data_IF_614259036836
#
_entry.id   IF_614259036836
#
_cell.length_a   1.000
_cell.length_b   1.000
_cell.length_c   1.000
_cell.angle_alpha   90.00
_cell.angle_beta   90.00
_cell.angle_gamma   90.00
#
_symmetry.space_group_name_H-M   'P 1'
#
loop_
_entity.id
_entity.type
_entity.pdbx_description
1 polymer ?
#
# COMPACT_ATOMS: atom_id res chain seq x y z
N UNK A 1 10.38 -2.39 29.22
CA UNK A 1 10.84 -3.56 28.97
C UNK A 1 11.00 -3.48 27.48
N UNK A 2 11.22 -4.26 26.59
CA UNK A 2 12.16 -4.03 25.11
C UNK A 2 10.78 -5.16 24.52
N UNK A 3 9.92 -4.74 23.69
CA UNK A 3 8.80 -4.91 22.96
C UNK A 3 9.09 -6.39 21.92
N UNK A 4 8.36 -7.11 22.05
CA UNK A 4 8.64 -8.43 21.29
C UNK A 4 9.09 -7.82 19.67
N UNK A 5 8.78 -6.94 19.48
CA UNK A 5 9.03 -6.49 18.02
C UNK A 5 10.52 -6.13 17.87
N UNK A 6 11.06 -5.16 18.97
CA UNK A 6 11.91 -4.49 18.81
C UNK A 6 13.42 -5.81 19.29
N UNK A 7 13.09 -7.03 20.25
CA UNK A 7 14.34 -7.89 20.50
C UNK A 7 14.39 -8.94 18.97
N UNK A 8 13.26 -8.77 18.19
CA UNK A 8 13.23 -9.60 16.68
C UNK A 8 14.21 -8.79 15.76
N UNK A 9 14.04 -7.26 16.16
CA UNK A 9 14.82 -6.35 14.69
C UNK A 9 16.25 -6.64 15.55
N UNK A 10 16.73 -6.35 17.18
CA UNK A 10 17.74 -6.94 17.24
C UNK A 10 18.32 -7.85 17.02
N UNK A 11 17.67 -8.75 17.70
CA UNK A 11 18.06 -10.58 17.01
C UNK A 11 18.69 -10.54 15.80
N UNK A 12 17.81 -10.33 14.61
CA UNK A 12 18.40 -10.11 13.44
C UNK A 12 19.53 -9.07 12.75
N UNK A 13 19.20 -8.06 13.68
CA UNK A 13 20.55 -7.07 12.98
C UNK A 13 21.84 -7.90 13.83
N UNK A 14 22.04 -8.74 14.55
CA UNK A 14 23.03 -9.34 15.26
C UNK A 14 23.59 -10.15 14.52
N UNK A 15 22.73 -10.82 13.74
CA UNK A 15 22.88 -12.10 13.10
C UNK A 15 22.79 -11.59 11.63
N UNK A 16 22.62 -10.69 10.66
CA UNK A 16 22.64 -10.69 9.55
C UNK A 16 23.72 -10.72 9.29
N UNK A 17 24.30 -11.51 8.04
CA UNK A 17 25.63 -11.54 7.48
C UNK A 17 26.44 -10.52 6.55
N UNK A 18 25.06 -9.73 5.97
CA UNK A 18 25.26 -8.56 5.23
C UNK A 18 25.90 -7.54 5.68
N UNK A 19 26.00 -7.31 6.77
CA UNK A 19 26.74 -6.50 7.54
C UNK A 19 27.78 -5.56 6.88
N UNK A 20 28.03 -4.07 6.84
CA UNK A 20 29.17 -3.62 7.24
C UNK A 20 30.01 -3.82 8.39
N UNK A 21 31.64 -3.78 8.26
CA UNK A 21 32.78 -3.70 9.48
C UNK A 21 32.08 -2.76 10.54
N UNK A 22 32.32 -3.76 11.76
CA UNK A 22 31.39 -3.05 12.88
C UNK A 22 32.23 -1.67 12.93
N UNK A 23 33.64 -1.73 12.90
CA UNK A 23 34.27 -0.18 12.66
C UNK A 23 33.37 0.97 12.09
N UNK A 24 32.71 0.67 10.79
CA UNK A 24 32.16 1.06 9.67
C UNK A 24 30.59 1.81 10.62
N UNK A 25 30.06 0.75 10.77
CA UNK A 25 29.00 0.93 11.58
C UNK A 25 29.14 1.55 12.75
N UNK A 26 29.59 1.54 13.54
CA UNK A 26 30.23 2.28 15.02
C UNK A 26 29.84 3.79 14.34
N UNK A 27 31.28 4.33 13.95
CA UNK A 27 31.39 5.34 12.59
C UNK A 27 30.10 5.93 12.50
N UNK A 28 29.51 5.90 11.25
CA UNK A 28 27.96 5.93 10.56
C UNK A 28 27.02 5.94 11.88
N UNK A 29 26.50 5.50 12.40
CA UNK A 29 26.03 5.35 14.29
C UNK A 29 26.20 6.63 14.69
N UNK A 30 27.56 7.05 15.03
CA UNK A 30 28.18 8.08 15.79
C UNK A 30 27.45 9.60 15.24
N UNK A 31 28.33 9.46 13.73
CA UNK A 31 27.90 10.46 12.94
C UNK A 31 26.35 10.60 13.05
N UNK A 32 25.88 9.46 12.66
CA UNK A 32 23.77 10.02 12.63
C UNK A 32 23.46 10.87 14.06
N UNK A 33 24.20 9.94 14.93
CA UNK A 33 23.64 10.36 16.29
C UNK A 33 23.90 11.87 16.74
N UNK A 34 25.00 12.46 16.67
CA UNK A 34 25.46 13.62 16.87
C UNK A 34 24.45 14.66 15.92
N UNK A 35 24.76 14.21 14.45
CA UNK A 35 23.67 15.09 13.35
C UNK A 35 22.17 15.49 13.31
N UNK A 36 21.88 14.00 14.25
CA UNK A 36 20.17 14.05 14.28
C UNK A 36 19.81 15.03 15.83
N UNK A 37 21.21 14.31 16.37
CA UNK A 37 20.47 15.22 18.33
C UNK A 37 19.67 13.66 18.65
N UNK A 38 19.52 12.39 18.03
CA UNK A 38 18.90 11.61 18.51
C UNK A 38 19.63 10.07 18.37
N UNK A 39 19.09 9.08 19.04
CA UNK A 39 19.68 7.31 18.58
C UNK A 39 19.17 7.53 17.16
N UNK A 40 19.59 6.96 16.17
CA UNK A 40 19.75 6.85 14.89
C UNK A 40 18.89 5.29 14.56
N UNK A 41 17.30 5.36 15.17
CA UNK A 41 17.29 3.89 15.30
C UNK A 41 16.80 3.06 14.11
N UNK A 42 16.38 4.00 13.03
CA UNK A 42 16.24 3.86 11.45
C UNK A 42 17.89 3.42 10.96
N UNK A 43 18.92 3.78 11.10
CA UNK A 43 20.09 2.81 10.51
C UNK A 43 19.82 1.47 10.86
N UNK A 44 19.43 1.04 11.58
CA UNK A 44 19.38 -0.51 12.12
C UNK A 44 17.80 -0.94 11.52
N UNK A 45 16.90 0.05 11.55
CA UNK A 45 15.21 -0.47 11.30
C UNK A 45 14.81 -0.68 9.62
N UNK A 46 15.95 0.57 8.48
CA UNK A 46 16.22 0.37 7.92
C UNK A 46 17.11 -0.35 6.70
N UNK A 47 17.70 -1.30 7.22
CA UNK A 47 19.17 -1.54 7.28
C UNK A 47 20.09 -1.19 6.48
N UNK A 48 20.17 0.54 6.94
CA UNK A 48 21.16 0.82 6.26
C UNK A 48 22.79 0.36 6.59
N UNK A 49 23.28 -0.58 7.92
CA UNK A 49 24.24 -0.64 8.00
C UNK A 49 24.74 -2.25 7.05
N UNK A 50 23.91 -2.30 6.24
CA UNK A 50 24.23 -3.60 5.17
C UNK A 50 25.01 -3.19 4.14
N UNK A 51 25.95 -3.86 3.70
CA UNK A 51 27.28 -3.44 2.75
C UNK A 51 26.63 -2.89 1.43
N UNK A 52 25.45 -3.46 0.93
CA UNK A 52 24.46 -2.98 -0.47
C UNK A 52 23.98 -0.94 -0.09
N UNK A 53 24.40 -0.53 1.19
CA UNK A 53 23.97 0.70 1.72
C UNK A 53 25.22 1.70 0.90
N UNK A 54 25.88 2.27 0.17
CA UNK A 54 26.54 3.18 0.11
C UNK A 54 26.95 4.45 0.87
N UNK A 55 26.22 4.70 0.63
CA UNK A 55 25.35 6.38 1.41
C UNK A 55 24.70 6.24 2.17
N UNK A 56 25.05 6.26 3.50
CA UNK A 56 23.64 6.44 4.83
C UNK A 56 23.04 7.57 4.64
N UNK A 57 23.80 8.69 4.65
CA UNK A 57 23.28 10.02 4.14
C UNK A 57 22.20 10.38 3.18
N UNK A 58 21.97 9.46 2.28
CA UNK A 58 20.92 9.79 1.46
C UNK A 58 19.42 9.24 1.68
N UNK A 59 19.54 9.10 2.72
CA UNK A 59 18.33 8.27 3.32
C UNK A 59 17.65 9.07 4.52
N UNK A 60 16.34 9.28 4.14
CA UNK A 60 15.76 9.96 5.43
C UNK A 60 15.52 9.70 6.62
N UNK A 61 15.80 10.76 7.36
CA UNK A 61 15.81 10.35 9.26
C UNK A 61 14.29 9.94 9.21
N UNK A 62 13.88 9.71 10.67
CA UNK A 62 12.72 9.47 11.05
C UNK A 62 11.78 11.07 11.12
N UNK A 63 12.97 11.80 11.42
CA UNK A 63 12.45 13.36 11.97
C UNK A 63 11.78 13.98 10.55
N UNK A 64 12.75 13.74 9.46
CA UNK A 64 12.50 14.35 8.01
C UNK A 64 11.05 13.37 7.56
N UNK A 65 11.15 12.29 7.48
CA UNK A 65 9.95 11.62 6.80
C UNK A 65 8.55 11.72 7.49
N UNK A 66 8.63 12.54 8.99
CA UNK A 66 7.89 12.82 10.03
C UNK A 66 7.31 14.42 9.15
N UNK A 67 8.02 15.40 8.70
CA UNK A 67 8.43 16.70 8.87
C UNK A 67 7.58 16.89 7.25
N UNK A 68 8.12 16.09 6.60
CA UNK A 68 7.70 15.68 5.17
C UNK A 68 5.65 15.39 5.46
N UNK A 69 5.72 13.93 5.43
CA UNK A 69 4.21 14.07 5.39
C UNK A 69 3.24 15.18 6.47
N UNK A 70 3.42 15.49 6.99
CA UNK A 70 2.97 16.59 8.03
C UNK A 70 2.83 17.82 7.20
N UNK A 71 3.77 18.56 6.62
CA UNK A 71 4.05 19.39 5.54
C UNK A 71 3.02 19.25 4.48
N UNK A 72 3.13 18.25 4.13
CA UNK A 72 1.93 17.93 3.03
C UNK A 72 0.54 17.92 3.45
N UNK A 73 0.58 17.27 4.43
CA UNK A 73 -0.74 16.83 5.18
C UNK A 73 -1.32 18.81 5.46
N UNK A 74 -0.47 19.63 5.65
CA UNK A 74 -0.77 21.31 6.27
C UNK A 74 -1.31 22.19 4.96
N UNK A 75 -1.59 21.58 3.83
CA UNK A 75 -1.97 22.07 1.97
C UNK A 75 -3.10 22.02 2.34
N UNK A 76 -4.19 20.41 2.82
CA UNK A 76 -5.68 20.25 2.47
C UNK A 76 -5.72 18.94 3.58
N UNK A 77 -6.05 19.71 4.63
CA UNK A 77 -6.20 18.58 6.15
C UNK A 77 -7.39 18.04 5.67
N UNK A 78 -8.48 18.75 4.54
CA UNK A 78 -10.30 18.46 4.72
C UNK A 78 -10.15 17.82 3.46
N UNK A 79 -8.89 17.64 2.64
CA UNK A 79 -8.69 16.06 1.62
C UNK A 79 -8.14 14.86 2.03
N UNK A 80 -7.60 14.73 3.78
CA UNK A 80 -7.28 13.64 4.28
C UNK A 80 -8.31 13.10 4.38
N UNK A 81 -9.41 13.29 4.85
CA UNK A 81 -10.73 12.30 5.06
C UNK A 81 -11.52 12.03 3.78
N UNK A 82 -11.29 12.56 2.63
CA UNK A 82 -11.43 12.07 1.47
C UNK A 82 -10.49 11.36 0.93
N UNK A 83 -9.30 11.25 1.27
CA UNK A 83 -8.33 10.04 1.21
C UNK A 83 -8.43 8.74 1.77
N UNK A 84 -9.01 9.28 3.13
CA UNK A 84 -8.97 8.13 3.48
C UNK A 84 -10.60 7.07 3.95
N UNK A 85 -11.32 8.12 3.41
CA UNK A 85 -12.77 7.18 3.38
C UNK A 85 -12.77 6.75 1.68
N UNK A 86 -13.06 5.60 1.93
CA UNK A 86 -13.02 4.20 0.37
C UNK A 86 -13.91 4.52 -0.37
N UNK A 87 -15.39 5.01 0.65
CA UNK A 87 -16.50 5.43 -0.33
C UNK A 87 -16.56 6.81 -1.20
N UNK A 88 -16.23 7.68 -0.24
CA UNK A 88 -16.04 8.70 -1.34
C UNK A 88 -14.53 9.24 -1.96
N UNK A 89 -13.57 8.46 -1.44
CA UNK A 89 -12.24 8.33 -2.72
C UNK A 89 -12.57 7.52 -3.83
N UNK A 90 -13.02 6.22 -3.66
CA UNK A 90 -13.50 5.63 -4.64
C UNK A 90 -14.82 6.27 -5.83
N UNK A 91 -15.90 7.28 -5.20
CA UNK A 91 -16.69 7.72 -6.31
C UNK A 91 -16.12 8.90 -6.86
N UNK A 92 -14.97 9.88 -5.97
CA UNK A 92 -14.53 10.92 -6.73
C UNK A 92 -13.52 10.21 -7.99
N UNK A 93 -12.97 9.54 -8.08
CA UNK A 93 -12.26 8.74 -8.72
C UNK A 93 -13.13 8.58 -10.19
N UNK A 94 -14.83 7.40 -9.94
CA UNK A 94 -15.30 7.20 -10.59
C UNK A 94 -15.83 8.17 -11.04
N UNK A 95 -16.09 9.58 -11.00
CA UNK A 95 -17.03 10.67 -11.29
C UNK A 95 -15.97 11.25 -12.32
N UNK A 96 -14.69 11.25 -12.31
CA UNK A 96 -13.69 11.45 -13.13
C UNK A 96 -13.33 10.90 -14.00
N UNK A 97 -13.53 9.14 -14.37
CA UNK A 97 -13.50 8.83 -15.39
C UNK A 97 -11.82 8.12 -15.26
N UNK A 98 -11.46 7.58 -13.87
CA UNK A 98 -10.16 7.26 -13.16
C UNK A 98 -10.81 5.56 -13.02
N UNK A 99 -10.64 4.54 -13.24
CA UNK A 99 -10.40 3.31 -12.93
C UNK A 99 -10.11 2.95 -11.66
N UNK A 100 -10.91 2.19 -11.17
CA UNK A 100 -11.20 2.17 -9.40
C UNK A 100 -12.37 0.87 -9.17
N UNK A 101 -12.36 -0.07 -8.50
CA UNK A 101 -13.10 -1.74 -8.55
C UNK A 101 -15.00 -0.63 -8.58
N UNK A 102 -15.64 -1.03 -9.22
CA UNK A 102 -17.01 -0.74 -8.85
C UNK A 102 -17.53 -1.39 -7.34
N UNK A 103 -17.97 0.06 -6.69
CA UNK A 103 -18.78 -0.36 -5.68
C UNK A 103 -20.15 -0.32 -6.03
N UNK A 104 -21.18 -1.87 -5.43
CA UNK A 104 -21.92 -2.35 -5.69
C UNK A 104 -23.38 -1.43 -4.71
N UNK A 105 -22.88 -1.95 -3.42
CA UNK A 105 -23.77 -0.77 -2.56
C UNK A 105 -22.96 -0.63 -1.03
N UNK A 106 -23.18 0.53 -0.49
CA UNK A 106 -22.70 0.06 0.89
C UNK A 106 -23.75 0.90 2.13
N UNK A 107 -23.28 0.55 3.01
CA UNK A 107 -23.90 0.80 3.84
C UNK A 107 -23.61 1.52 5.45
N UNK A 108 -24.42 2.36 6.32
CA UNK A 108 -24.22 3.03 7.14
C UNK A 108 -24.73 2.46 8.69
N UNK A 109 -24.13 1.52 9.13
CA UNK A 109 -24.94 0.54 10.00
C UNK A 109 -26.07 -0.28 9.29
N UNK A 110 -27.02 -0.21 10.36
CA UNK A 110 -28.02 -1.33 9.52
C UNK A 110 -29.05 -0.41 8.27
N UNK A 111 -28.50 0.83 7.58
CA UNK A 111 -29.18 1.64 6.66
C UNK A 111 -28.22 1.31 5.69
N UNK A 112 -28.77 0.34 4.33
CA UNK A 112 -28.18 -0.05 3.03
C UNK A 112 -28.96 1.01 1.98
N UNK A 113 -27.43 1.52 1.03
CA UNK A 113 -27.94 2.05 0.03
C UNK A 113 -27.12 1.32 -1.31
N UNK A 114 -28.54 1.13 -2.36
CA UNK A 114 -28.22 0.14 -3.33
C UNK A 114 -29.01 0.58 -4.69
N UNK A 115 -28.57 1.07 -5.85
CA UNK A 115 -29.60 1.25 -6.74
C UNK A 115 -30.63 2.29 -6.61
N UNK A 116 -30.19 3.84 -6.11
CA UNK A 116 -30.84 4.95 -5.59
C UNK A 116 -31.80 4.44 -4.65
N UNK A 117 -32.02 3.27 -3.68
CA UNK A 117 -32.64 2.93 -2.90
C UNK A 117 -32.29 2.79 -1.57
N UNK A 118 -32.82 3.33 -0.72
CA UNK A 118 -32.48 3.13 0.96
C UNK A 118 -32.98 1.65 1.33
N UNK A 119 -32.77 1.04 2.23
CA UNK A 119 -32.96 -0.22 2.80
C UNK A 119 -32.69 -0.04 4.38
N UNK A 120 -33.35 -0.75 4.91
CA UNK A 120 -32.87 -0.84 6.55
C UNK A 120 -33.02 -2.27 6.58
N UNK A 121 -31.99 -2.72 7.50
CA UNK A 121 -31.83 -4.69 7.19
C UNK A 121 -31.68 -4.26 9.36
N UNK A 122 -32.50 -4.97 9.83
CA UNK A 122 -32.76 -4.89 11.32
C UNK A 122 -32.52 -6.72 12.20
N UNK A 123 -32.43 -7.77 10.61
CA UNK A 123 -32.28 -9.02 11.30
C UNK A 123 -31.03 -9.67 10.25
N UNK A 124 -30.54 -10.59 10.52
CA UNK A 124 -29.76 -11.27 9.55
C UNK A 124 -30.54 -11.98 9.02
N UNK A 125 -32.06 -12.44 8.58
CA UNK A 125 -32.64 -12.92 7.99
C UNK A 125 -32.69 -11.41 6.87
N UNK A 126 -33.01 -10.09 7.23
CA UNK A 126 -33.25 -8.93 6.40
C UNK A 126 -32.08 -9.34 5.46
N UNK A 127 -30.59 -9.45 6.09
CA UNK A 127 -29.16 -9.32 5.48
C UNK A 127 -29.35 -10.45 4.15
N UNK A 128 -29.24 -11.47 4.59
CA UNK A 128 -29.11 -12.79 3.55
C UNK A 128 -30.58 -12.89 2.39
N UNK A 129 -31.54 -12.30 2.84
CA UNK A 129 -32.75 -11.86 1.68
C UNK A 129 -32.22 -10.85 0.77
N UNK A 130 -31.44 -9.59 1.29
CA UNK A 130 -31.19 -8.74 0.34
C UNK A 130 -29.86 -9.07 -0.02
N UNK A 131 -28.81 -9.95 0.02
CA UNK A 131 -27.76 -10.40 -0.66
C UNK A 131 -28.62 -11.92 -1.74
N UNK A 132 -29.20 -12.52 -1.37
CA UNK A 132 -30.14 -13.15 -2.28
C UNK A 132 -30.77 -12.84 -3.79
N UNK A 133 -31.31 -11.53 -3.59
CA UNK A 133 -32.00 -10.51 -3.97
C UNK A 133 -30.43 -10.11 -5.05
N UNK A 134 -29.39 -9.56 -4.46
CA UNK A 134 -28.51 -8.94 -4.94
C UNK A 134 -27.49 -9.83 -5.84
N UNK A 135 -27.46 -10.97 -5.51
CA UNK A 135 -27.19 -11.72 -6.33
C UNK A 135 -28.21 -12.33 -7.38
N UNK A 136 -29.26 -12.51 -7.44
CA UNK A 136 -29.97 -12.87 -8.49
C UNK A 136 -30.17 -11.70 -9.61
N UNK A 137 -29.99 -10.40 -9.26
CA UNK A 137 -29.95 -9.40 -10.25
C UNK A 137 -28.17 -9.15 -10.79
N UNK A 138 -27.48 -9.43 -9.72
CA UNK A 138 -26.38 -8.83 -10.00
C UNK A 138 -25.57 -10.25 -10.38
N UNK A 139 -25.04 -10.54 -11.73
CA UNK A 139 -24.36 -11.04 -12.49
C UNK A 139 -23.11 -12.15 -12.17
N UNK A 140 -22.60 -12.11 -10.63
CA UNK A 140 -21.10 -11.69 -9.95
C UNK A 140 -21.19 -12.78 -9.19
N UNK A 141 -20.04 -13.73 -9.09
CA UNK A 141 -19.75 -14.73 -7.87
C UNK A 141 -19.33 -14.10 -6.53
N UNK A 142 -18.71 -13.18 -6.80
CA UNK A 142 -17.94 -12.56 -4.78
C UNK A 142 -18.11 -11.27 -5.35
N UNK A 143 -18.11 -10.38 -4.24
CA UNK A 143 -17.81 -9.44 -3.58
C UNK A 143 -16.62 -9.25 -2.66
N UNK A 144 -15.95 -8.50 -2.51
CA UNK A 144 -15.11 -7.84 -1.31
C UNK A 144 -16.01 -7.06 -0.39
N UNK A 145 -15.82 -7.17 0.90
CA UNK A 145 -16.19 -6.16 1.78
C UNK A 145 -15.23 -5.52 2.35
N UNK A 146 -15.10 -4.22 2.25
CA UNK A 146 -13.93 -3.02 3.51
C UNK A 146 -14.98 -2.38 4.36
N UNK A 147 -14.41 -1.92 5.47
CA UNK A 147 -14.77 -0.87 6.42
C UNK A 147 -14.36 0.78 5.16
N UNK A 148 -15.26 1.31 5.47
CA UNK A 148 -14.97 2.40 4.87
C UNK A 148 -14.04 3.54 5.47
N UNK A 149 -13.83 3.45 6.82
CA UNK A 149 -12.80 3.90 7.66
C UNK A 149 -11.76 2.79 8.07
N UNK A 150 -12.16 2.02 7.79
CA UNK A 150 -10.44 0.80 7.83
C UNK A 150 -9.63 1.19 7.32
N UNK A 151 -8.20 0.50 8.57
CA UNK A 151 -6.77 0.32 8.36
C UNK A 151 -5.82 -1.02 8.13
N UNK A 152 -4.67 -1.15 7.44
CA UNK A 152 -4.58 -2.39 7.81
C UNK A 152 -5.05 -3.51 6.88
N UNK A 153 -5.90 -3.44 6.60
CA UNK A 153 -7.03 -4.80 5.90
C UNK A 153 -7.87 -5.14 6.80
N UNK A 154 -7.85 -4.76 8.15
CA UNK A 154 -8.46 -5.25 9.28
C UNK A 154 -10.10 -5.47 8.77
N UNK A 155 -10.65 -6.54 9.38
CA UNK A 155 -12.24 -6.68 8.66
C UNK A 155 -12.37 -6.49 7.41
N UNK A 156 -11.48 -6.89 6.70
CA UNK A 156 -12.01 -7.35 4.90
C UNK A 156 -12.35 -8.82 4.88
N UNK A 157 -13.76 -8.87 3.78
CA UNK A 157 -14.00 -10.41 3.91
C UNK A 157 -14.35 -10.59 2.73
N UNK A 158 -14.47 -11.80 1.62
CA UNK A 158 -15.06 -12.06 0.61
C UNK A 158 -16.60 -12.43 1.00
N UNK A 159 -17.73 -12.12 0.36
CA UNK A 159 -19.17 -12.74 0.24
C UNK A 159 -18.78 -13.72 -1.26
N UNK A 160 -19.41 -14.49 -0.82
CA UNK A 160 -19.31 -15.72 -2.43
C UNK A 160 -21.16 -16.02 -2.75
N UNK A 161 -21.55 -15.77 -3.58
CA UNK A 161 -22.84 -16.57 -3.96
C UNK A 161 -23.48 -17.75 -3.61
N UNK A 162 -22.05 -19.18 -3.58
CA UNK A 162 -22.36 -20.12 -3.04
C UNK A 162 -22.90 -20.63 -1.51
N UNK A 163 -22.22 -19.04 -0.80
CA UNK A 163 -22.14 -19.65 0.69
C UNK A 163 -22.80 -18.37 1.36
N UNK A 164 -23.05 -17.31 1.11
CA UNK A 164 -23.46 -16.31 1.65
C UNK A 164 -24.98 -16.44 2.66
N UNK A 165 -25.31 -17.68 2.42
CA UNK A 165 -26.21 -18.22 2.88
C UNK A 165 -26.43 -18.69 4.47
N UNK A 166 -24.54 -18.88 4.82
CA UNK A 166 -23.33 -19.67 6.03
C UNK A 166 -22.63 -18.59 6.32
N UNK A 167 -23.03 -17.48 6.70
CA UNK A 167 -22.02 -16.37 6.60
C UNK A 167 -22.48 -16.06 8.22
N UNK A 168 -21.17 -16.40 9.37
CA UNK A 168 -21.39 -16.29 10.68
C UNK A 168 -22.09 -15.00 11.19
N UNK A 169 -22.78 -15.16 12.42
CA UNK A 169 -23.01 -14.56 12.76
C UNK A 169 -22.52 -12.94 13.29
N UNK A 170 -21.27 -13.14 14.29
CA UNK A 170 -21.09 -12.17 14.81
C UNK A 170 -20.24 -11.46 13.15
N UNK A 171 -20.10 -11.98 12.08
CA UNK A 171 -20.07 -11.49 10.98
C UNK A 171 -20.82 -10.42 10.43
N UNK A 172 -22.09 -10.75 10.12
CA UNK A 172 -23.71 -10.30 10.15
C UNK A 172 -23.65 -8.87 11.36
N UNK A 173 -23.63 -9.28 12.39
CA UNK A 173 -23.40 -8.20 13.11
C UNK A 173 -22.44 -7.11 13.11
N UNK A 174 -21.62 -7.71 13.38
CA UNK A 174 -20.15 -6.32 12.52
C UNK A 174 -20.67 -5.88 11.41
N UNK A 175 -20.97 -6.03 10.27
CA UNK A 175 -21.83 -5.56 8.87
C UNK A 175 -22.81 -4.37 9.57
N UNK A 176 -24.07 -4.65 9.78
CA UNK A 176 -24.98 -3.97 10.23
C UNK A 176 -24.82 -3.22 11.91
N UNK A 177 -23.35 -3.47 12.51
CA UNK A 177 -22.85 -2.44 13.62
C UNK A 177 -21.77 -1.23 12.80
N UNK A 178 -21.68 -1.38 11.70
CA UNK A 178 -20.42 -0.20 11.24
C UNK A 178 -21.16 -0.07 9.92
N UNK A 179 -19.76 0.61 9.47
CA UNK A 179 -19.98 1.09 7.80
C UNK A 179 -18.82 0.82 6.95
N UNK A 180 -19.50 -0.17 5.79
CA UNK A 180 -18.76 -0.66 4.55
C UNK A 180 -19.30 -0.36 3.25
N UNK A 181 -18.24 -0.59 2.45
CA UNK A 181 -18.56 -0.57 1.24
C UNK A 181 -18.50 -2.19 0.63
N UNK A 182 -19.52 -2.42 -0.29
CA UNK A 182 -19.12 -3.75 -0.87
C UNK A 182 -18.80 -3.30 -2.69
N UNK A 183 -17.72 -4.02 -2.74
CA UNK A 183 -17.37 -3.44 -3.84
C UNK A 183 -16.78 -5.34 -4.74
N UNK A 184 -16.75 -4.50 -5.80
CA UNK A 184 -16.23 -6.11 -6.52
C UNK A 184 -14.53 -6.36 -6.70
N UNK A 185 -14.68 -7.80 -6.92
CA UNK A 185 -13.40 -8.29 -6.18
C UNK A 185 -12.41 -8.12 -7.86
N UNK A 186 -11.38 -7.59 -7.40
CA UNK A 186 -10.49 -7.55 -7.99
C UNK A 186 -10.17 -8.94 -8.53
N UNK A 187 -9.90 -8.84 -9.90
CA UNK A 187 -9.17 -10.12 -10.67
C UNK A 187 -7.88 -9.69 -11.09
N UNK A 188 -6.47 -10.01 -10.91
CA UNK A 188 -5.30 -9.87 -11.19
C UNK A 188 -5.06 -10.25 -12.56
N UNK A 189 -4.34 -9.78 -13.15
CA UNK A 189 -3.74 -10.24 -14.47
C UNK A 189 -2.71 -11.10 -13.99
N UNK A 190 -2.62 -12.05 -15.18
CA UNK A 190 -2.11 -13.16 -15.27
C UNK A 190 -0.82 -13.76 -14.99
N UNK A 191 -0.10 -12.63 -15.65
CA UNK A 191 1.39 -12.40 -15.37
C UNK A 191 1.88 -12.25 -14.16
N UNK A 192 1.10 -11.42 -13.11
CA UNK A 192 1.07 -11.00 -11.91
C UNK A 192 0.78 -12.02 -10.92
N UNK A 193 -0.08 -13.18 -11.50
CA UNK A 193 -0.30 -14.34 -11.14
C UNK A 193 0.61 -15.24 -10.58
N UNK A 194 1.16 -15.12 -11.68
CA UNK A 194 2.57 -16.40 -11.90
C UNK A 194 3.72 -16.11 -10.89
N UNK A 195 3.76 -15.04 -10.46
CA UNK A 195 4.13 -13.95 -9.04
C UNK A 195 3.29 -14.86 -8.02
N UNK A 196 2.39 -14.18 -7.42
CA UNK A 196 1.25 -15.07 -6.46
C UNK A 196 0.11 -14.86 -6.97
N UNK A 197 -0.53 -16.30 -7.00
CA UNK A 197 -1.94 -16.42 -7.59
C UNK A 197 -2.91 -16.08 -6.36
N UNK A 198 -2.57 -16.56 -5.11
CA UNK A 198 -3.49 -16.40 -3.91
C UNK A 198 -4.07 -14.67 -3.25
N UNK A 199 -3.04 -13.56 -3.77
CA UNK A 199 -3.24 -12.50 -3.01
C UNK A 199 -3.23 -11.57 -4.39
N UNK A 200 -3.70 -10.56 -4.87
CA UNK A 200 -3.69 -9.28 -5.42
C UNK A 200 -2.41 -8.84 -5.21
N UNK A 201 -1.43 -8.89 -6.11
CA UNK A 201 0.20 -8.04 -6.15
C UNK A 201 -0.12 -6.51 -6.67
N UNK A 202 0.00 -5.93 -5.85
CA UNK A 202 -0.41 -4.21 -5.92
C UNK A 202 1.23 -3.40 -5.78
N UNK A 203 0.88 -2.73 -6.96
CA UNK A 203 1.91 -1.56 -7.04
C UNK A 203 1.85 -0.46 -5.78
N UNK A 204 2.80 0.19 -5.08
CA UNK A 204 3.14 1.04 -4.30
C UNK A 204 3.55 2.08 -5.18
N UNK A 205 3.12 3.40 -5.38
CA UNK A 205 3.52 4.24 -6.50
C UNK A 205 4.03 5.47 -5.34
N UNK A 206 4.57 6.49 -4.99
CA UNK A 206 4.76 7.35 -4.30
C UNK A 206 4.74 8.57 -5.11
N UNK A 207 4.41 9.57 -5.23
CA UNK A 207 4.22 10.72 -5.93
C UNK A 207 4.18 12.21 -5.40
N UNK A 208 5.15 12.82 -5.98
CA UNK A 208 5.37 14.62 -5.47
C UNK A 208 4.89 15.46 -6.65
N UNK A 209 3.49 16.01 -5.99
CA UNK A 209 3.26 17.36 -6.39
C UNK A 209 3.16 18.76 -6.61
N UNK A 210 4.34 19.43 -7.24
CA UNK A 210 5.27 20.61 -7.17
C UNK A 210 3.94 21.91 -6.97
N UNK A 211 4.44 23.11 -7.09
CA UNK A 211 3.63 24.35 -6.59
C UNK A 211 3.60 24.58 -7.99
N UNK A 212 3.65 24.05 -9.26
CA UNK A 212 2.62 24.26 -10.55
C UNK A 212 2.17 23.34 -10.63
N UNK A 213 1.42 22.22 -9.96
CA UNK A 213 1.31 21.11 -9.99
C UNK A 213 1.03 20.04 -11.21
N UNK A 214 2.86 20.30 -11.60
CA UNK A 214 3.26 18.71 -12.18
C UNK A 214 3.07 18.05 -11.14
N UNK A 215 3.07 16.47 -11.85
CA UNK A 215 2.86 15.23 -10.71
C UNK A 215 4.36 14.54 -11.44
N UNK A 216 5.26 14.24 -10.42
CA UNK A 216 6.05 13.24 -10.70
C UNK A 216 6.20 11.95 -9.41
N UNK A 217 7.03 10.66 -9.98
CA UNK A 217 7.10 9.52 -9.31
C UNK A 217 8.15 9.80 -8.92
N UNK A 218 7.77 9.83 -7.15
CA UNK A 218 9.27 9.67 -6.42
C UNK A 218 10.36 8.02 -6.09
N UNK A 219 8.71 7.13 -6.03
CA UNK A 219 9.42 5.92 -6.05
C UNK A 219 8.43 4.90 -6.33
N UNK A 220 8.61 3.57 -6.85
CA UNK A 220 7.72 2.38 -7.08
C UNK A 220 8.03 0.94 -6.85
N UNK A 221 7.47 0.01 -5.73
CA UNK A 221 7.37 -1.22 -5.46
C UNK A 221 6.10 -1.81 -5.88
N UNK A 222 6.29 -3.52 -6.36
CA UNK A 222 5.68 -4.01 -6.03
C UNK A 222 5.24 -4.57 -4.92
N UNK A 223 4.11 -4.76 -3.98
CA UNK A 223 4.04 -5.95 -3.23
C UNK A 223 3.82 -7.09 -3.49
N UNK A 224 3.87 -8.01 -2.67
CA UNK A 224 3.90 -9.44 -2.92
C UNK A 224 3.69 -10.34 -1.67
N UNK A 225 2.16 -10.58 -1.94
CA UNK A 225 1.40 -11.54 -0.37
C UNK A 225 2.74 -12.59 0.08
N UNK A 226 2.50 -13.54 0.71
CA UNK A 226 2.85 -15.17 1.18
C UNK A 226 2.41 -15.35 0.50
N UNK A 227 2.39 -16.96 -0.66
CA UNK A 227 1.54 -17.41 -0.65
C UNK A 227 0.46 -18.13 0.20
N UNK A 228 -1.15 -18.64 0.10
CA UNK A 228 -1.98 -18.28 0.75
C UNK A 228 -2.73 -17.39 1.46
N UNK A 229 -2.11 -16.49 1.87
CA UNK A 229 -2.55 -14.67 1.85
C UNK A 229 -3.57 -13.93 1.04
N UNK A 230 -4.29 -13.86 2.05
CA UNK A 230 -5.83 -13.18 0.79
C UNK A 230 -5.32 -11.20 0.83
N UNK A 231 -4.01 -11.18 1.18
CA UNK A 231 -4.07 -9.50 1.04
C UNK A 231 -2.28 -9.79 1.19
N UNK A 232 -1.97 -8.48 0.00
CA UNK A 232 -0.40 -8.46 -0.24
C UNK A 232 0.17 -7.37 0.76
N UNK A 233 -0.10 -7.60 2.20
CA UNK A 233 0.37 -6.45 2.88
C UNK A 233 2.12 -7.54 3.44
N UNK A 234 2.92 -6.03 3.14
CA UNK A 234 4.44 -6.34 3.09
C UNK A 234 4.39 -6.41 5.35
N UNK A 235 3.65 -5.79 6.11
CA UNK A 235 3.74 -6.71 6.97
C UNK A 235 2.75 -7.59 7.74
N UNK A 236 2.85 -8.37 7.16
CA UNK A 236 2.36 -9.68 7.09
C UNK A 236 3.42 -10.40 6.98
N UNK A 237 4.14 -10.50 6.48
CA UNK A 237 5.64 -11.32 6.62
C UNK A 237 5.63 -11.08 4.57
N UNK A 238 5.04 -10.17 3.21
CA UNK A 238 5.39 -9.93 2.20
C UNK A 238 7.13 -9.63 1.57
N UNK A 239 6.76 -9.88 0.51
CA UNK A 239 7.97 -9.25 -0.40
C UNK A 239 7.78 -8.52 -1.17
N UNK A 240 8.36 -7.12 -0.84
CA UNK A 240 8.40 -5.91 -2.11
C UNK A 240 9.76 -5.55 -3.10
N UNK A 241 9.63 -5.27 -4.20
CA UNK A 241 10.69 -5.31 -5.45
C UNK A 241 10.04 -4.01 -6.11
N UNK A 242 11.15 -3.52 -5.41
CA UNK A 242 11.27 -2.14 -6.87
C UNK A 242 11.02 -2.43 -8.13
N UNK A 243 10.96 -1.27 -8.91
CA UNK A 243 10.82 -1.29 -10.34
C UNK A 243 11.36 0.24 -10.65
N UNK A 244 11.77 0.51 -12.32
CA UNK A 244 11.95 1.17 -12.65
C UNK A 244 11.15 2.36 -12.73
N UNK A 245 11.25 3.34 -12.54
CA UNK A 245 9.85 4.04 -12.69
C UNK A 245 9.75 4.53 -13.91
N UNK A 246 10.56 4.78 -14.97
CA UNK A 246 10.33 4.99 -16.06
C UNK A 246 9.50 4.36 -16.98
N UNK A 247 10.12 2.48 -16.89
CA UNK A 247 9.66 1.72 -17.83
C UNK A 247 9.38 0.42 -17.51
N UNK A 248 9.08 0.43 -15.95
CA UNK A 248 7.98 -0.47 -15.25
C UNK A 248 8.33 -1.89 -15.01
N UNK A 249 9.69 -1.82 -15.60
CA UNK A 249 10.97 -3.16 -15.48
C UNK A 249 11.12 -2.94 -13.82
N UNK A 250 10.97 -4.63 -13.02
CA UNK A 250 11.20 -4.97 -12.13
C UNK A 250 12.58 -5.02 -11.22
N UNK A 251 13.22 -4.63 -10.66
CA UNK A 251 14.48 -5.01 -10.58
C UNK A 251 14.87 -5.83 -9.53
N UNK A 252 16.08 -6.61 -9.84
CA UNK A 252 16.66 -7.49 -9.58
C UNK A 252 16.40 -8.35 -7.93
N UNK A 253 16.66 -7.19 -6.92
CA UNK A 253 16.08 -7.31 -5.11
C UNK A 253 14.86 -7.05 -4.82
N UNK A 254 14.77 -8.15 -4.21
CA UNK A 254 13.54 -7.93 -3.10
C UNK A 254 13.41 -8.18 -2.15
N UNK A 255 12.68 -7.06 -0.99
CA UNK A 255 12.88 -7.24 0.29
C UNK A 255 11.97 -7.53 1.16
N UNK A 256 12.01 -7.97 2.55
CA UNK A 256 10.99 -8.39 3.52
C UNK A 256 11.43 -7.63 4.42
N UNK A 257 10.48 -7.07 5.09
CA UNK A 257 10.63 -6.19 6.09
C UNK A 257 11.21 -6.61 7.53
N UNK A 258 12.24 -5.93 8.35
CA UNK A 258 13.10 -6.20 9.31
C UNK A 258 12.52 -7.19 10.55
N UNK A 259 11.21 -6.80 10.86
CA UNK A 259 10.16 -6.79 11.77
C UNK A 259 9.69 -8.55 11.53
N UNK A 260 10.12 -9.21 10.07
CA UNK A 260 9.13 -10.23 9.61
C UNK A 260 10.80 -11.09 8.64
N UNK A 261 11.69 -10.88 9.25
CA UNK A 261 12.45 -11.75 9.04
C UNK A 261 13.55 -10.83 7.94
N UNK A 262 13.66 -9.89 7.57
CA UNK A 262 14.98 -8.93 6.89
C UNK A 262 15.20 -9.68 5.54
N UNK A 263 14.91 -10.44 5.15
CA UNK A 263 15.09 -11.55 3.74
C UNK A 263 15.57 -10.31 2.86
N UNK A 264 16.68 -10.58 1.92
CA UNK A 264 16.67 -10.21 0.77
C UNK A 264 17.14 -11.63 -0.34
N UNK A 265 15.80 -11.29 -1.47
CA UNK A 265 15.36 -12.42 -2.88
C UNK A 265 15.64 -11.94 -3.99
N UNK A 266 16.39 -13.22 -4.76
CA UNK A 266 15.94 -12.11 -6.37
C UNK A 266 14.92 -13.09 -6.96
N UNK A 267 14.48 -14.41 -6.70
CA UNK A 267 13.10 -14.49 -6.99
C UNK A 267 12.07 -14.81 -6.10
N UNK A 268 11.02 -15.19 -6.03
CA UNK A 268 9.69 -15.15 -5.40
C UNK A 268 10.23 -16.25 -4.35
N UNK A 269 10.25 -17.03 -3.65
CA UNK A 269 10.65 -18.39 -2.37
C UNK A 269 10.02 -18.87 -3.24
N UNK A 270 8.34 -19.12 -3.07
CA UNK A 270 7.34 -20.22 -3.71
C UNK A 270 6.90 -20.34 -4.81
N UNK A 271 7.06 -19.67 -5.94
CA UNK A 271 6.55 -19.97 -7.22
C UNK A 271 8.06 -19.29 -8.42
N UNK A 272 8.92 -19.08 -7.55
CA UNK A 272 10.57 -19.21 -8.37
C UNK A 272 11.01 -18.82 -9.34
N UNK A 273 9.36 -17.34 -9.53
CA UNK A 273 9.54 -16.02 -10.36
C UNK A 273 11.10 -15.41 -9.96
N UNK A 274 11.66 -15.17 -11.21
CA UNK A 274 13.21 -14.25 -11.23
C UNK A 274 12.81 -12.93 -11.13
N UNK A 275 12.90 -12.10 -10.22
CA UNK A 275 12.50 -10.73 -10.66
C UNK A 275 12.82 -9.78 -11.38
N UNK A 276 13.73 -9.64 -11.55
CA UNK A 276 14.84 -9.07 -13.01
C UNK A 276 14.43 -8.89 -14.11
N UNK A 277 13.42 -9.94 -14.36
CA UNK A 277 13.18 -10.11 -15.98
C UNK A 277 11.94 -9.81 -16.26
N UNK A 278 11.09 -9.61 -15.08
CA UNK A 278 9.63 -9.49 -14.99
C UNK A 278 9.15 -7.81 -15.17
N UNK A 279 8.59 -7.88 -16.23
CA UNK A 279 8.19 -6.55 -16.78
C UNK A 279 6.54 -6.06 -16.13
N UNK A 280 6.43 -5.04 -15.66
CA UNK A 280 4.75 -4.54 -15.16
C UNK A 280 3.95 -4.86 -16.19
N UNK A 281 3.22 -5.33 -16.20
CA UNK A 281 2.12 -5.17 -17.36
C UNK A 281 1.28 -3.80 -17.30
N UNK A 282 0.92 -3.10 -18.31
CA UNK A 282 0.40 -1.70 -18.36
C UNK A 282 0.49 -0.66 -18.22
N UNK A 283 1.72 -0.64 -17.16
CA UNK A 283 2.87 0.40 -16.85
C UNK A 283 2.30 1.68 -17.50
N UNK A 284 2.98 1.80 -18.57
CA UNK A 284 2.66 3.30 -19.21
C UNK A 284 1.05 3.93 -18.23
N UNK A 285 -0.15 3.21 -19.04
CA UNK A 285 -1.21 3.06 -18.25
C UNK A 285 -1.31 3.31 -17.33
N UNK A 286 -0.42 3.00 -16.22
CA UNK A 286 -0.59 3.04 -14.64
C UNK A 286 0.19 4.00 -13.99
N UNK A 287 1.14 4.84 -15.17
CA UNK A 287 1.92 6.43 -14.83
C UNK A 287 0.66 7.14 -15.11
N UNK A 288 -0.51 7.52 -16.10
CA UNK A 288 -1.32 7.85 -16.47
C UNK A 288 -2.48 7.97 -15.52
N UNK A 289 -2.55 6.84 -14.59
CA UNK A 289 -3.96 6.86 -14.48
C UNK A 289 -3.80 7.57 -12.93
N UNK A 290 -2.77 6.81 -11.76
CA UNK A 290 -1.65 7.39 -11.26
C UNK A 290 -1.50 9.24 -10.97
N UNK A 291 -1.14 9.81 -12.05
CA UNK A 291 -0.80 11.53 -12.44
C UNK A 291 -2.06 11.87 -12.85
N UNK A 292 -3.00 11.60 -13.15
CA UNK A 292 -4.33 12.36 -13.07
C UNK A 292 -4.96 12.02 -12.10
N UNK A 293 -5.13 11.32 -11.11
CA UNK A 293 -5.55 11.30 -10.04
C UNK A 293 -4.95 11.76 -9.04
N UNK A 294 -3.48 11.90 -9.14
CA UNK A 294 -2.93 13.34 -7.90
C UNK A 294 -3.16 14.34 -8.29
N UNK A 295 -3.87 14.72 -9.75
CA UNK A 295 -4.27 16.36 -9.96
C UNK A 295 -5.40 16.67 -9.30
N UNK A 296 -6.40 15.42 -8.37
CA UNK A 296 -7.72 15.88 -7.71
C UNK A 296 -7.16 16.13 -6.98
N UNK A 297 -5.82 16.23 -6.09
CA UNK A 297 -5.69 15.92 -4.80
C UNK A 297 -4.55 17.44 -4.68
N UNK A 298 -4.57 18.12 -3.42
CA UNK A 298 -3.73 19.60 -3.44
C UNK A 298 -2.93 18.69 -2.03
N UNK A 299 -2.85 17.61 -2.02
CA UNK A 299 -2.02 17.10 -0.80
C UNK A 299 -0.74 16.58 -1.93
N UNK A 300 0.48 17.25 -1.39
CA UNK A 300 1.53 17.23 -2.23
C UNK A 300 1.84 15.64 -2.18
N UNK A 301 2.19 14.95 -1.36
CA UNK A 301 2.51 13.80 -1.19
C UNK A 301 1.72 12.93 -0.93
N UNK A 302 1.63 12.01 -1.78
CA UNK A 302 0.83 10.61 -1.84
C UNK A 302 1.25 9.19 -2.05
N UNK A 303 0.62 8.52 -1.63
CA UNK A 303 1.08 6.66 -1.95
C UNK A 303 -0.28 6.26 -2.18
N UNK A 304 0.01 5.50 -3.75
CA UNK A 304 -1.03 4.83 -4.50
C UNK A 304 -0.68 3.74 -4.23
N UNK A 305 -1.89 2.72 -4.13
CA UNK A 305 -1.57 1.74 -4.46
C UNK A 305 -2.81 1.30 -5.95
N UNK A 306 -1.97 0.75 -6.52
CA UNK A 306 -2.82 0.25 -7.72
C UNK A 306 -2.48 -1.11 -8.10
N UNK A 307 -3.78 -2.18 -8.13
CA UNK A 307 -4.01 -3.42 -8.88
C UNK A 307 -3.75 -3.64 -10.56
N UNK A 308 -3.34 -4.39 -10.86
CA UNK A 308 -3.46 -5.02 -12.83
C UNK A 308 -4.28 -5.68 -12.68
N UNK A 309 -5.65 -5.30 -13.61
CA UNK A 309 -6.62 -6.25 -14.40
C UNK A 309 -6.28 -6.92 -15.60
N UNK A 310 -7.02 -7.98 -16.08
CA UNK A 310 -6.78 -8.10 -17.48
C UNK A 310 -7.10 -7.18 -18.23
N UNK A 311 -7.56 -6.22 -17.65
CA UNK A 311 -8.21 -5.00 -18.92
C UNK A 311 -7.22 -3.94 -18.18
N UNK A 312 -6.96 -3.20 -17.40
CA UNK A 312 -5.80 -2.39 -17.16
C UNK A 312 -5.55 -2.36 -15.68
N UNK A 313 -5.15 -1.07 -15.69
CA UNK A 313 -4.53 -0.38 -13.98
C UNK A 313 -5.66 -0.10 -13.29
N UNK A 314 -6.00 -0.60 -11.89
CA UNK A 314 -7.10 -0.02 -11.45
C UNK A 314 -6.57 0.53 -10.15
N UNK A 315 -7.34 1.59 -9.75
CA UNK A 315 -6.45 2.46 -7.96
C UNK A 315 -7.51 1.75 -6.88
N UNK A 316 -6.63 1.36 -6.10
CA UNK A 316 -7.51 0.32 -5.01
C UNK A 316 -7.44 1.42 -3.72
N UNK A 317 -6.16 2.42 -3.53
CA UNK A 317 -6.49 3.44 -2.32
C UNK A 317 -5.36 4.31 -2.87
N UNK A 318 -6.04 5.27 -2.11
CA UNK A 318 -4.62 6.33 -1.66
C UNK A 318 -4.25 6.70 -0.09
N UNK A 319 -3.06 6.52 -0.02
CA UNK A 319 -2.59 7.27 1.19
C UNK A 319 -2.10 8.66 1.48
N UNK A 320 -2.29 9.35 2.52
CA UNK A 320 -1.32 10.46 2.77
C UNK A 320 -0.46 10.42 3.54
N UNK A 321 0.03 9.32 4.69
CA UNK A 321 0.35 9.15 5.45
C UNK A 321 0.97 7.59 4.77
N UNK A 322 1.56 7.83 3.79
CA UNK A 322 2.46 6.34 3.48
C UNK A 322 3.38 5.91 3.71
N UNK A 323 4.22 4.43 3.70
CA UNK A 323 5.15 4.08 4.32
C UNK A 323 6.70 4.89 3.66
N UNK A 324 6.92 6.50 3.65
CA UNK A 324 7.87 7.23 2.82
C UNK A 324 9.15 6.66 3.03
N UNK A 325 9.57 6.36 4.26
CA UNK A 325 10.83 5.86 4.37
C UNK A 325 10.95 4.02 3.75
N UNK A 326 9.77 3.56 3.20
CA UNK A 326 10.21 2.13 2.84
C UNK A 326 10.37 2.82 0.92
N UNK A 327 9.72 3.71 0.59
CA UNK A 327 9.82 4.26 -0.72
C UNK A 327 11.05 4.71 -0.62
N UNK A 328 11.94 5.53 0.77
CA UNK A 328 12.94 5.65 0.28
C UNK A 328 14.48 4.57 0.02
N UNK A 329 13.89 3.25 1.43
CA UNK A 329 14.27 2.54 1.02
C UNK A 329 14.72 1.45 -0.71
N UNK A 330 13.59 1.40 -1.37
CA UNK A 330 13.20 1.13 -2.66
C UNK A 330 14.01 2.17 -3.35
N UNK A 331 14.19 3.46 -3.37
CA UNK A 331 14.57 3.96 -4.52
C UNK A 331 16.36 4.02 -4.20
N UNK A 332 16.72 3.17 -2.99
CA UNK A 332 17.96 3.49 -2.25
C UNK A 332 18.97 5.09 -1.89
N UNK A 333 17.63 5.44 -1.28
CA UNK A 333 18.00 7.30 -0.78
C UNK A 333 17.31 8.05 -1.63
N UNK A 334 16.01 8.82 -1.66
CA UNK A 334 15.48 9.69 -1.99
C UNK A 334 15.84 10.52 -2.26
N UNK A 335 17.26 11.09 -0.72
CA UNK A 335 17.97 12.48 -1.04
C UNK A 335 18.70 12.36 -2.60
N UNK A 336 19.21 11.18 -3.21
CA UNK A 336 19.45 10.50 -4.62
C UNK A 336 18.28 11.57 -5.81
N UNK A 337 17.61 11.62 -5.48
CA UNK A 337 16.67 11.89 -6.47
C UNK A 337 16.75 13.54 -6.42
N UNK A 338 17.02 13.91 -7.74
CA UNK A 338 17.11 15.61 -8.15
C UNK A 338 15.77 16.14 -7.66
N UNK A 339 14.65 15.69 -8.04
CA UNK A 339 13.22 16.60 -7.37
C UNK A 339 13.02 16.09 -6.48
N UNK A 340 13.29 15.09 -5.65
CA UNK A 340 13.33 14.88 -3.81
C UNK A 340 13.97 15.68 -3.84
N UNK A 341 15.25 16.58 -3.94
CA UNK A 341 16.02 17.82 -3.05
C UNK A 341 15.11 18.94 -3.48
N UNK A 342 14.90 19.26 -4.60
CA UNK A 342 13.66 20.34 -4.94
C UNK A 342 13.13 20.32 -3.99
N UNK A 343 11.73 19.29 -3.73
CA UNK A 343 11.42 19.22 -2.76
C UNK A 343 11.71 19.37 -0.89
N UNK A 344 13.15 19.16 -0.54
CA UNK A 344 13.53 19.67 0.53
C UNK A 344 13.49 20.86 0.54
N UNK A 345 14.19 21.48 -0.40
CA UNK A 345 14.52 23.28 -0.20
C UNK A 345 12.58 23.73 -0.14
N UNK A 346 11.66 23.19 -0.92
CA UNK A 346 10.76 24.19 -0.40
C UNK A 346 10.11 23.70 1.65
N UNK A 347 10.92 23.00 1.86
CA UNK A 347 10.32 22.52 3.33
C UNK A 347 10.92 23.68 4.13
N UNK A 348 12.26 24.14 3.89
CA UNK A 348 12.94 24.98 4.58
C UNK A 348 12.12 26.01 5.03
#
# INVERSE_FOLDING_TARGET
MISKRNKRILLFFFRDKNKKKWLQIIKEFAILFISHKKLPVDYITHLLYRKNVYNYKDYLSINEDKKLLSWSESFAKNQVELAENKLLFEELLFKNNISTPRIFFHNLKNIFFYNENVITLNSEQDFISFLDSFFNEVNIDRIICKPIDGIKGKNIFIIDIKTFQKIDYDLINLVLSKSFIFQELIIQHESLSKINNSSINTLRIATYKNEKNEVEILAGFLRIGKMGAILDNAHAGGIVVPFNKETGKMLSEGLQLLDKGGGVYYKHPDSGVIFDDFQIPFYIQVKEIVIKACSLFNLPLLGWDVAITPDGPVIVEVNHNFHLKLSDRMEKGLKNNPSFKKLLDEIQ
#
